data_IF_981330528983
#
_entry.id   IF_981330528983
#
_cell.length_a   1.000
_cell.length_b   1.000
_cell.length_c   1.000
_cell.angle_alpha   90.00
_cell.angle_beta   90.00
_cell.angle_gamma   90.00
#
_symmetry.space_group_name_H-M   'P 1'
#
loop_
_entity.id
_entity.type
_entity.pdbx_description
1 polymer ?
#
# COMPACT_ATOMS: atom_id res chain seq x y z
N UNK A 1 -4.98 4.21 9.16
CA UNK A 1 -5.74 2.97 10.05
C UNK A 1 -4.58 2.98 11.41
N UNK A 2 -3.71 2.12 11.50
CA UNK A 2 -2.88 2.35 13.14
C UNK A 2 -2.77 3.26 13.92
N UNK A 3 -2.50 4.70 12.90
CA UNK A 3 -2.41 5.84 14.07
C UNK A 3 -3.90 6.50 14.78
N UNK A 4 -5.20 5.83 13.58
CA UNK A 4 -6.43 6.15 14.02
C UNK A 4 -6.62 5.29 15.50
N UNK A 5 -6.49 3.72 15.34
CA UNK A 5 -6.48 2.59 16.48
C UNK A 5 -5.61 2.85 17.86
N UNK A 6 -4.95 3.96 17.52
CA UNK A 6 -3.89 4.46 18.30
C UNK A 6 -4.42 5.56 19.33
N UNK A 7 -5.54 5.92 18.48
CA UNK A 7 -6.17 7.08 19.36
C UNK A 7 -5.33 8.58 19.37
N UNK A 8 -4.91 8.73 18.16
CA UNK A 8 -4.45 9.89 17.58
C UNK A 8 -5.38 10.35 16.51
N UNK A 9 -5.95 11.35 16.50
CA UNK A 9 -6.93 12.35 15.78
C UNK A 9 -5.87 12.16 14.37
N UNK A 10 -6.50 11.48 13.45
CA UNK A 10 -6.67 11.43 11.82
C UNK A 10 -7.79 11.88 10.72
N UNK A 11 -7.73 13.08 9.86
CA UNK A 11 -8.28 13.22 8.44
C UNK A 11 -7.91 13.39 7.46
N UNK A 12 -8.51 12.40 7.30
CA UNK A 12 -7.94 11.68 5.56
C UNK A 12 -8.50 12.55 4.42
N UNK A 13 -7.88 13.45 3.50
CA UNK A 13 -8.25 13.50 2.28
C UNK A 13 -7.88 12.61 1.18
N UNK A 14 -8.80 11.94 0.44
CA UNK A 14 -8.30 11.10 -0.70
C UNK A 14 -8.71 11.44 -1.87
N UNK A 15 -7.97 11.66 -2.58
CA UNK A 15 -7.67 11.88 -4.17
C UNK A 15 -8.44 11.14 -5.09
N UNK A 16 -9.68 11.29 -5.87
CA UNK A 16 -10.55 10.20 -6.39
C UNK A 16 -9.30 9.50 -7.28
N UNK A 17 -8.80 9.42 -7.90
CA UNK A 17 -7.27 9.03 -8.47
C UNK A 17 -8.33 8.49 -9.71
N UNK A 18 -8.27 9.68 -10.62
CA UNK A 18 -9.00 9.43 -12.18
C UNK A 18 -7.49 8.73 -12.82
N UNK A 19 -8.16 7.73 -14.11
CA UNK A 19 -9.74 7.90 -14.59
C UNK A 19 -10.03 6.30 -13.61
N UNK A 20 -8.93 5.82 -13.16
CA UNK A 20 -9.36 4.13 -12.01
C UNK A 20 -10.31 4.66 -11.16
N UNK A 21 -10.71 5.56 -10.76
CA UNK A 21 -11.40 5.70 -9.00
C UNK A 21 -10.83 4.79 -8.08
N UNK A 22 -9.59 4.35 -7.77
CA UNK A 22 -8.87 3.40 -7.02
C UNK A 22 -9.26 4.10 -5.55
N UNK A 23 -8.54 5.75 -5.49
CA UNK A 23 -8.89 6.10 -4.59
C UNK A 23 -10.44 6.56 -3.78
N UNK A 24 -11.18 6.50 -4.71
CA UNK A 24 -12.97 6.58 -4.25
C UNK A 24 -12.89 5.19 -3.82
N UNK A 25 -13.02 4.42 -4.82
CA UNK A 25 -13.14 2.95 -4.55
C UNK A 25 -12.74 2.13 -3.82
N UNK A 26 -10.98 2.29 -3.35
CA UNK A 26 -10.60 1.41 -2.53
C UNK A 26 -10.06 2.08 -1.09
N UNK A 27 -9.62 2.82 -1.61
CA UNK A 27 -8.67 3.71 -0.03
C UNK A 27 -9.73 4.32 0.45
N UNK A 28 -11.27 4.94 0.15
CA UNK A 28 -12.55 5.26 0.83
C UNK A 28 -12.76 4.35 1.41
N UNK A 29 -13.23 3.23 0.75
CA UNK A 29 -13.78 1.88 1.41
C UNK A 29 -12.93 1.39 3.06
N UNK A 30 -11.49 1.19 2.55
CA UNK A 30 -10.84 0.64 3.23
C UNK A 30 -11.01 1.67 4.53
N UNK A 31 -11.11 2.83 4.57
CA UNK A 31 -11.08 4.31 5.27
C UNK A 31 -12.48 3.80 6.09
N UNK A 32 -13.32 3.61 5.58
CA UNK A 32 -14.67 3.52 5.80
C UNK A 32 -14.83 2.01 7.06
N UNK A 33 -14.25 1.41 6.75
CA UNK A 33 -14.21 0.33 7.20
C UNK A 33 -13.75 -0.04 8.69
N UNK A 34 -12.55 0.90 8.47
CA UNK A 34 -11.87 1.13 9.09
C UNK A 34 -11.99 2.70 10.07
N UNK A 35 -13.07 3.20 10.20
CA UNK A 35 -13.88 4.09 11.09
C UNK A 35 -13.22 5.45 11.40
N UNK A 36 -12.03 5.92 10.10
CA UNK A 36 -11.18 6.68 9.85
C UNK A 36 -11.72 7.65 9.18
N UNK A 37 -11.93 8.80 10.05
CA UNK A 37 -12.54 9.97 9.09
C UNK A 37 -11.99 10.26 7.49
N UNK A 38 -12.55 10.77 6.86
CA UNK A 38 -12.06 11.15 5.58
C UNK A 38 -13.07 11.61 4.95
N UNK A 39 -12.68 12.48 3.57
CA UNK A 39 -13.48 12.94 2.68
C UNK A 39 -12.27 12.72 1.48
N UNK A 40 -13.52 12.71 0.61
CA UNK A 40 -12.67 12.46 -1.40
C UNK A 40 -12.72 13.80 -1.87
N UNK A 41 -11.76 14.26 -2.58
CA UNK A 41 -11.31 15.34 -3.46
C UNK A 41 -10.66 14.58 -4.73
N UNK A 42 -11.86 15.69 -5.59
CA UNK A 42 -11.17 15.37 -7.01
C UNK A 42 -9.63 15.84 -7.17
N UNK A 43 -8.73 15.00 -8.31
CA UNK A 43 -7.64 14.79 -8.09
C UNK A 43 -6.93 16.73 -8.26
N UNK A 44 -7.48 16.90 -9.33
CA UNK A 44 -7.33 18.91 -9.35
C UNK A 44 -7.37 19.55 -8.35
N UNK A 45 -8.25 19.43 -7.66
CA UNK A 45 -8.50 20.12 -6.50
C UNK A 45 -7.66 19.81 -5.16
N UNK A 46 -7.08 18.54 -5.25
CA UNK A 46 -6.03 17.89 -3.95
C UNK A 46 -4.81 18.64 -3.72
N UNK A 47 -3.84 19.29 -4.85
CA UNK A 47 -2.51 20.33 -5.06
C UNK A 47 -3.35 21.55 -3.76
N UNK A 48 -4.70 22.34 -4.31
CA UNK A 48 -5.40 23.17 -3.88
C UNK A 48 -5.46 23.22 -2.26
N UNK A 49 -5.98 22.18 -1.55
CA UNK A 49 -6.01 21.50 -0.40
C UNK A 49 -4.83 21.67 0.27
N UNK A 50 -3.93 20.93 -0.13
CA UNK A 50 -2.44 21.53 0.20
C UNK A 50 -2.12 22.62 0.25
N UNK A 51 -2.37 23.34 -0.49
CA UNK A 51 -1.87 24.85 -0.49
C UNK A 51 -2.74 25.81 0.75
N UNK A 52 -3.67 25.28 0.77
CA UNK A 52 -4.25 25.93 2.22
C UNK A 52 -3.97 25.50 3.64
N UNK A 53 -3.36 24.36 3.11
CA UNK A 53 -2.46 23.89 4.61
C UNK A 53 -3.96 23.43 5.33
N UNK A 54 -4.88 22.13 4.37
CA UNK A 54 -5.22 21.16 4.88
C UNK A 54 -4.91 20.04 4.95
N UNK A 55 -3.29 19.48 4.47
CA UNK A 55 -2.95 18.23 4.79
C UNK A 55 -1.56 18.81 5.68
N UNK A 56 -1.45 17.77 6.43
CA UNK A 56 0.11 17.54 7.02
C UNK A 56 1.24 17.02 6.45
N UNK A 57 0.62 15.90 5.89
CA UNK A 57 1.67 15.13 5.07
C UNK A 57 0.67 14.71 3.84
N UNK A 58 1.46 14.51 2.62
CA UNK A 58 0.88 13.73 1.61
C UNK A 58 1.57 12.17 1.56
N UNK A 59 1.05 11.34 1.53
CA UNK A 59 1.14 10.07 1.18
C UNK A 59 0.55 9.44 -0.08
N UNK A 60 1.78 8.74 -0.39
CA UNK A 60 1.78 7.88 -2.23
C UNK A 60 1.97 6.26 -2.31
N UNK A 61 1.37 5.53 -2.57
CA UNK A 61 1.97 4.18 -2.99
C UNK A 61 3.18 4.32 -4.17
N UNK A 62 3.98 3.39 -4.73
CA UNK A 62 4.63 3.67 -5.92
C UNK A 62 4.47 2.06 -6.03
N UNK A 63 4.67 1.99 -7.66
CA UNK A 63 3.93 0.99 -8.63
C UNK A 63 6.08 0.44 -9.26
N UNK A 64 6.66 1.01 -8.84
CA UNK A 64 8.22 1.08 -8.65
C UNK A 64 9.21 2.40 -8.41
N UNK A 65 10.25 2.00 -7.35
CA UNK A 65 11.11 2.67 -7.21
C UNK A 65 12.85 2.39 -8.05
N UNK A 66 13.40 4.10 -8.64
CA UNK A 66 14.74 3.43 -9.14
C UNK A 66 15.61 3.06 -8.26
N UNK A 67 16.70 2.94 -8.07
CA UNK A 67 18.01 2.62 -7.97
C UNK A 67 18.47 4.45 -7.02
N UNK A 68 17.92 5.34 -7.85
CA UNK A 68 18.44 6.86 -7.11
C UNK A 68 17.52 7.19 -6.26
N UNK A 69 16.35 6.28 -6.42
CA UNK A 69 15.20 7.28 -5.41
C UNK A 69 14.08 8.23 -6.46
N UNK A 70 13.97 7.61 -7.70
CA UNK A 70 13.07 8.22 -8.64
C UNK A 70 11.58 7.36 -8.38
N UNK A 71 10.66 8.11 -8.44
CA UNK A 71 9.13 7.09 -8.07
C UNK A 71 8.30 7.07 -9.16
N UNK A 72 7.52 5.90 -9.71
CA UNK A 72 6.86 5.51 -10.59
C UNK A 72 5.71 5.46 -10.13
N UNK A 73 4.67 5.57 -9.96
CA UNK A 73 3.18 5.46 -8.85
C UNK A 73 1.88 5.74 -9.60
N UNK A 74 0.89 5.80 -9.47
CA UNK A 74 -0.71 5.97 -10.02
C UNK A 74 -0.53 7.73 -10.18
N UNK A 75 -0.65 8.13 -11.68
CA UNK A 75 -0.98 9.23 -12.06
C UNK A 75 -1.24 10.49 -10.96
N UNK A 76 -1.13 11.51 -11.20
CA UNK A 76 -1.46 12.51 -10.29
C UNK A 76 -0.55 12.30 -9.10
N UNK A 77 0.39 11.64 -8.57
CA UNK A 77 1.68 11.43 -7.54
C UNK A 77 2.19 12.43 -7.36
N UNK A 78 2.73 13.27 -8.93
CA UNK A 78 4.04 14.09 -9.64
C UNK A 78 3.17 15.99 -9.16
N UNK A 79 2.13 16.04 -9.34
CA UNK A 79 1.24 17.37 -9.17
C UNK A 79 1.36 17.30 -7.94
N UNK A 80 1.01 16.03 -6.76
CA UNK A 80 0.69 16.23 -5.45
C UNK A 80 2.15 16.05 -4.50
N UNK A 81 3.12 15.89 -5.27
CA UNK A 81 4.94 16.33 -4.90
C UNK A 81 5.52 17.82 -5.30
N UNK A 82 4.59 18.07 -6.12
CA UNK A 82 5.02 19.41 -6.46
C UNK A 82 4.44 20.42 -5.20
N UNK A 83 3.05 20.39 -5.17
CA UNK A 83 2.59 21.07 -4.59
C UNK A 83 2.97 20.92 -2.85
N UNK A 84 3.33 19.66 -2.33
CA UNK A 84 3.55 19.58 -0.87
C UNK A 84 5.19 19.92 -0.70
N UNK A 85 5.86 20.11 -1.94
CA UNK A 85 7.13 20.98 -1.79
C UNK A 85 7.06 22.07 -1.76
N UNK A 86 6.26 22.97 -2.61
CA UNK A 86 5.59 24.55 -2.39
C UNK A 86 5.59 24.59 -1.12
N UNK A 87 4.12 24.10 -0.51
CA UNK A 87 3.85 24.38 0.46
C UNK A 87 4.42 23.63 2.43
N UNK A 88 5.53 23.04 1.65
CA UNK A 88 6.81 22.53 2.77
C UNK A 88 6.24 21.56 3.50
N UNK A 89 5.35 20.72 3.06
CA UNK A 89 4.65 19.47 3.59
C UNK A 89 5.18 18.25 3.34
N UNK A 90 5.61 17.15 3.94
CA UNK A 90 6.01 16.14 3.96
C UNK A 90 5.35 15.17 2.92
N UNK A 91 6.46 14.92 1.61
CA UNK A 91 5.66 13.54 0.56
C UNK A 91 6.29 12.52 0.79
N UNK A 92 5.36 11.90 1.36
CA UNK A 92 5.92 10.73 1.84
C UNK A 92 5.75 9.26 0.86
N UNK A 93 6.37 8.30 0.31
CA UNK A 93 6.21 6.98 -0.52
C UNK A 93 6.08 5.69 0.05
N UNK A 94 5.21 5.20 0.09
CA UNK A 94 4.79 3.85 0.29
C UNK A 94 5.21 2.82 -0.38
N UNK A 95 6.62 1.88 -0.64
CA UNK A 95 6.94 0.75 -1.57
C UNK A 95 7.58 0.15 -0.24
N UNK A 96 7.17 -1.54 -0.91
CA UNK A 96 7.91 -2.74 -0.47
C UNK A 96 8.98 -2.75 -1.02
N UNK A 97 10.06 -3.81 -0.61
CA UNK A 97 11.37 -3.43 -1.08
C UNK A 97 10.94 -4.20 -2.07
N UNK A 98 9.96 -5.62 -2.56
CA UNK A 98 10.06 -5.86 -4.03
C UNK A 98 9.44 -4.75 -4.92
N UNK A 99 9.06 -3.33 -4.79
CA UNK A 99 8.81 -2.64 -5.63
C UNK A 99 9.84 -1.57 -5.87
N UNK A 100 11.19 -1.91 -5.41
CA UNK A 100 12.56 -1.01 -5.51
C UNK A 100 13.28 -1.75 -6.38
N UNK A 101 13.26 -1.65 -7.87
CA UNK A 101 14.08 -2.05 -9.02
C UNK A 101 15.92 -1.17 -9.02
N UNK A 102 16.04 -2.24 -8.21
CA UNK A 102 17.97 -1.47 -8.37
C UNK A 102 18.91 -1.85 -9.68
N UNK A 103 17.93 -2.19 -10.66
CA UNK A 103 18.81 -2.56 -12.10
C UNK A 103 18.04 -1.26 -12.77
N UNK A 104 17.51 -0.40 -12.51
CA UNK A 104 16.88 0.95 -13.43
C UNK A 104 17.71 1.91 -12.64
N UNK A 105 18.45 2.57 -13.33
CA UNK A 105 19.41 3.43 -12.21
C UNK A 105 18.41 4.56 -12.20
N UNK A 106 17.64 5.33 -12.98
CA UNK A 106 16.61 6.57 -12.96
C UNK A 106 15.23 5.97 -12.80
N UNK A 107 14.47 7.17 -12.59
CA UNK A 107 13.01 6.70 -13.51
C UNK A 107 13.05 7.24 -14.49
N UNK A 108 13.89 8.37 -15.35
CA UNK A 108 13.89 8.67 -16.92
C UNK A 108 14.21 7.50 -17.71
N UNK A 109 15.12 6.13 -17.12
CA UNK A 109 15.05 5.20 -17.74
C UNK A 109 13.56 3.83 -18.07
N UNK A 110 12.39 4.61 -16.99
CA UNK A 110 11.39 4.02 -17.36
C UNK A 110 10.40 3.99 -17.85
N UNK A 111 9.59 2.72 -18.48
CA UNK A 111 8.32 3.07 -18.87
C UNK A 111 7.45 3.56 -18.37
N UNK A 112 6.60 4.91 -18.49
CA UNK A 112 5.27 4.96 -18.24
C UNK A 112 4.37 4.48 -19.47
N UNK A 113 3.57 3.65 -18.37
CA UNK A 113 2.17 2.88 -18.94
C UNK A 113 1.40 4.08 -19.55
N UNK A 114 0.57 3.43 -20.76
CA UNK A 114 -0.29 4.37 -21.43
C UNK A 114 -1.64 3.59 -21.03
N UNK A 115 -2.73 4.22 -20.86
CA UNK A 115 -4.11 3.52 -20.11
C UNK A 115 -4.97 3.59 -21.79
N UNK A 116 -5.62 2.68 -21.75
CA UNK A 116 -6.82 2.83 -22.83
C UNK A 116 -7.48 4.04 -22.87
N UNK A 117 -8.34 5.21 -24.07
CA UNK A 117 -8.30 6.68 -24.21
C UNK A 117 -10.31 6.50 -23.29
N UNK A 118 -10.42 5.21 -23.55
CA UNK A 118 -12.04 5.32 -23.77
C UNK A 118 -12.74 5.75 -21.76
N UNK A 119 -11.50 5.63 -20.97
CA UNK A 119 -11.80 6.23 -19.77
C UNK A 119 -11.93 7.78 -19.69
N UNK A 120 -10.94 8.20 -20.18
CA UNK A 120 -11.00 9.95 -20.12
C UNK A 120 -11.77 10.50 -21.27
N UNK A 121 -12.54 9.75 -22.03
CA UNK A 121 -13.51 10.00 -22.44
C UNK A 121 -14.69 10.16 -22.61
N UNK A 122 -14.99 9.44 -21.55
CA UNK A 122 -16.18 9.00 -20.66
C UNK A 122 -16.56 8.47 -19.72
N UNK A 123 -17.65 9.62 -18.70
CA UNK A 123 -18.09 9.05 -17.38
C UNK A 123 -18.62 8.04 -17.15
N UNK A 124 -18.00 7.50 -16.40
CA UNK A 124 -19.24 5.65 -16.60
C UNK A 124 -19.51 5.64 -17.84
N UNK A 125 -20.32 4.79 -18.19
CA UNK A 125 -20.89 4.92 -19.38
C UNK A 125 -21.22 5.69 -20.32
N UNK A 126 -21.49 7.14 -20.12
CA UNK A 126 -22.12 8.26 -21.01
C UNK A 126 -20.53 8.57 -21.60
N UNK A 127 -20.75 8.09 -22.86
CA UNK A 127 -19.52 10.02 -23.66
C UNK A 127 -19.44 11.07 -23.29
N UNK A 128 -18.67 11.61 -23.16
CA UNK A 128 -18.60 13.28 -22.57
C UNK A 128 -17.27 14.13 -23.47
N UNK A 129 -17.16 13.46 -24.21
CA UNK A 129 -15.98 13.86 -25.21
C UNK A 129 -17.20 13.91 -27.09
N UNK A 130 -16.71 14.82 -27.72
CA UNK A 130 -17.31 14.83 -28.99
C UNK A 130 -16.45 13.64 -29.98
N UNK A 131 -17.69 13.75 -30.85
CA UNK A 131 -17.10 11.98 -31.81
C UNK A 131 -15.76 12.10 -32.28
N UNK A 132 -14.84 11.66 -32.35
CA UNK A 132 -13.75 11.52 -32.95
C UNK A 132 -12.60 12.68 -32.10
N UNK A 133 -12.53 12.55 -30.88
CA UNK A 133 -11.90 13.33 -30.12
C UNK A 133 -10.88 11.96 -29.79
N UNK A 134 -9.60 12.33 -29.70
CA UNK A 134 -8.76 11.16 -29.19
C UNK A 134 -8.50 11.74 -27.55
N UNK A 135 -8.13 10.83 -26.81
CA UNK A 135 -7.19 11.54 -25.44
C UNK A 135 -5.61 10.24 -25.51
N UNK A 136 -4.64 11.08 -24.53
CA UNK A 136 -3.83 10.80 -23.80
C UNK A 136 -4.30 10.06 -22.28
N UNK A 137 -4.36 8.74 -21.96
CA UNK A 137 -4.42 8.23 -20.80
C UNK A 137 -3.16 7.83 -19.70
N UNK A 138 -2.06 8.30 -19.30
CA UNK A 138 -0.94 7.79 -18.82
C UNK A 138 -1.65 7.63 -17.54
N UNK A 139 -1.20 6.06 -16.88
CA UNK A 139 -1.60 6.00 -15.56
C UNK A 139 -1.30 5.79 -14.63
N UNK A 140 0.76 6.09 -15.44
CA UNK A 140 1.72 6.51 -13.85
C UNK A 140 2.29 7.84 -14.51
N UNK A 141 2.83 8.21 -13.69
CA UNK A 141 3.90 9.69 -13.45
C UNK A 141 5.20 9.64 -12.54
N UNK A 142 6.14 10.12 -12.76
CA UNK A 142 7.57 10.08 -12.58
C UNK A 142 7.84 10.97 -11.58
N UNK A 143 7.73 10.90 -10.10
CA UNK A 143 8.29 11.57 -9.13
C UNK A 143 9.87 11.59 -9.08
N UNK A 144 10.60 12.55 -9.23
CA UNK A 144 11.55 12.76 -9.10
C UNK A 144 12.08 12.95 -7.56
N UNK A 145 13.19 12.10 -7.02
CA UNK A 145 13.70 11.66 -5.74
C UNK A 145 13.86 13.33 -4.89
N UNK A 146 14.13 14.31 -5.71
CA UNK A 146 14.21 15.56 -4.68
C UNK A 146 13.37 16.41 -4.24
N UNK A 147 11.86 15.52 -4.73
CA UNK A 147 10.63 15.72 -4.19
C UNK A 147 10.13 14.94 -3.41
N UNK A 148 11.08 13.32 -3.11
CA UNK A 148 10.47 13.03 -1.97
C UNK A 148 11.14 13.06 -0.29
N UNK A 149 10.71 13.32 0.41
CA UNK A 149 10.62 13.15 2.06
C UNK A 149 11.49 12.32 2.71
N UNK A 150 10.71 11.00 1.78
CA UNK A 150 11.07 9.61 2.42
C UNK A 150 10.27 8.74 2.07
N UNK A 151 10.85 7.53 1.91
CA UNK A 151 10.10 6.21 0.78
C UNK A 151 10.46 5.36 2.06
N UNK A 152 9.00 4.38 2.72
CA UNK A 152 8.87 3.98 3.56
C UNK A 152 8.32 2.17 2.97
N UNK A 153 9.52 1.33 3.68
CA UNK A 153 9.64 -0.03 3.24
C UNK A 153 9.08 -0.99 4.42
N UNK A 154 8.93 -2.35 4.52
CA UNK A 154 8.89 -2.80 5.50
C UNK A 154 10.27 -3.27 6.18
N UNK A 155 11.96 -2.62 5.19
CA UNK A 155 12.73 -2.65 6.56
C UNK A 155 12.83 -1.15 7.01
N UNK A 156 12.02 -0.49 6.72
CA UNK A 156 12.19 0.97 7.60
C UNK A 156 11.80 1.99 6.77
N UNK A 157 12.27 2.82 7.20
CA UNK A 157 11.90 4.68 6.50
C UNK A 157 13.68 5.05 5.74
N UNK A 158 13.19 4.93 4.87
CA UNK A 158 14.51 5.67 3.71
C UNK A 158 14.92 7.13 3.33
N UNK A 159 15.70 8.03 3.60
CA UNK A 159 15.69 9.02 3.70
C UNK A 159 16.94 9.44 2.48
N UNK A 160 17.13 10.60 2.11
CA UNK A 160 18.07 10.66 0.89
C UNK A 160 19.08 10.96 1.91
N UNK A 161 20.65 10.87 1.56
CA UNK A 161 20.29 10.27 0.16
C UNK A 161 19.96 8.64 -0.59
N UNK A 162 19.27 8.81 -1.17
CA UNK A 162 18.46 7.42 -1.30
C UNK A 162 19.15 6.09 -1.71
N UNK A 163 20.07 6.24 -2.87
CA UNK A 163 20.68 4.88 -3.11
C UNK A 163 21.80 3.98 -2.13
N UNK A 164 22.38 4.63 -1.55
CA UNK A 164 22.83 3.95 -0.52
C UNK A 164 21.71 3.23 0.44
N UNK A 165 20.26 4.04 1.03
CA UNK A 165 19.55 3.39 1.74
C UNK A 165 18.56 2.47 1.13
N UNK A 166 18.42 2.53 -0.22
CA UNK A 166 17.76 1.75 -0.88
C UNK A 166 18.70 0.32 -1.25
N UNK A 167 20.03 0.26 -1.40
CA UNK A 167 20.72 -0.75 -1.64
C UNK A 167 20.73 -1.41 -0.15
N UNK A 168 21.00 -0.95 0.97
CA UNK A 168 20.69 -1.69 2.13
C UNK A 168 19.41 -2.36 2.63
N UNK A 169 18.32 -1.51 2.27
CA UNK A 169 16.82 -2.13 2.61
C UNK A 169 16.55 -3.03 1.59
N UNK A 170 17.05 -3.41 -0.15
CA UNK A 170 16.80 -4.47 -0.62
C UNK A 170 17.49 -5.65 -0.23
N UNK A 171 19.27 -5.53 0.26
CA UNK A 171 20.16 -6.43 0.52
C UNK A 171 19.53 -6.62 2.21
N UNK A 172 19.01 -6.45 2.73
CA UNK A 172 18.37 -6.84 4.21
C UNK A 172 16.97 -7.62 3.84
N UNK A 173 16.40 -7.20 3.11
CA UNK A 173 15.09 -7.88 2.54
C UNK A 173 15.01 -9.44 2.09
N UNK A 174 16.59 -9.29 0.74
CA UNK A 174 17.07 -10.66 0.49
C UNK A 174 17.73 -11.42 1.42
N UNK A 175 18.29 -11.16 2.31
CA UNK A 175 18.72 -12.04 3.52
C UNK A 175 17.32 -12.49 4.26
N UNK A 176 16.79 -11.34 4.69
CA UNK A 176 15.75 -11.95 5.24
C UNK A 176 14.50 -13.10 4.67
N UNK A 177 14.21 -12.72 3.26
CA UNK A 177 13.87 -13.88 2.44
C UNK A 177 14.71 -15.46 2.16
N UNK A 178 15.65 -15.17 2.27
CA UNK A 178 16.59 -16.40 2.60
C UNK A 178 16.58 -17.14 3.71
N UNK A 179 16.49 -16.91 4.56
CA UNK A 179 16.48 -17.29 5.91
C UNK A 179 14.77 -17.31 6.86
N UNK A 180 13.51 -16.89 6.24
CA UNK A 180 12.66 -17.24 5.83
C UNK A 180 11.91 -18.78 5.72
N UNK A 181 10.82 -19.07 6.89
CA UNK A 181 10.80 -20.41 6.27
C UNK A 181 9.53 -20.47 4.86
N UNK A 182 10.09 -21.42 4.21
CA UNK A 182 9.16 -21.51 2.94
C UNK A 182 7.83 -22.00 2.77
N UNK A 183 7.02 -21.43 2.31
CA UNK A 183 5.46 -21.66 2.20
C UNK A 183 5.37 -23.01 2.58
N UNK A 184 5.67 -24.24 2.13
CA UNK A 184 5.49 -25.41 2.59
C UNK A 184 5.88 -25.87 4.23
N UNK A 185 7.18 -24.77 4.99
CA UNK A 185 6.96 -25.07 6.18
C UNK A 185 5.90 -24.60 6.79
N UNK A 186 5.42 -23.29 6.57
CA UNK A 186 4.83 -22.54 7.03
C UNK A 186 3.44 -23.27 7.40
N UNK A 187 3.02 -23.79 5.64
CA UNK A 187 1.94 -24.73 6.06
C UNK A 187 1.83 -25.46 7.11
N UNK A 188 2.79 -26.66 7.07
CA UNK A 188 2.65 -27.42 8.00
C UNK A 188 2.78 -26.90 10.01
N UNK A 189 3.71 -25.54 10.31
CA UNK A 189 3.37 -25.54 11.31
C UNK A 189 2.11 -24.70 11.62
N UNK A 190 1.59 -24.23 10.71
CA UNK A 190 -0.07 -24.20 11.00
C UNK A 190 -0.97 -25.07 10.99
N UNK A 191 -0.60 -26.18 10.08
CA UNK A 191 -1.31 -27.70 10.22
C UNK A 191 -1.01 -28.26 11.78
N UNK A 192 0.62 -28.32 12.62
CA UNK A 192 0.50 -28.85 13.37
C UNK A 192 -0.20 -27.85 14.61
N UNK A 193 0.00 -26.50 14.75
CA UNK A 193 -0.91 -25.74 15.72
C UNK A 193 -2.01 -25.66 15.53
N UNK A 194 -2.52 -26.17 14.46
CA UNK A 194 -4.42 -26.23 13.99
C UNK A 194 -4.75 -28.07 14.74
N UNK A 195 -3.92 -28.93 14.61
CA UNK A 195 -4.34 -30.51 15.56
C UNK A 195 -4.87 -29.91 16.60
N UNK A 196 -5.51 -30.53 17.12
CA UNK A 196 -6.49 -30.46 18.36
C UNK A 196 -5.46 -31.82 19.39
N UNK A 197 -5.18 -31.22 20.68
CA UNK A 197 -4.40 -31.66 21.64
C UNK A 197 -5.04 -33.33 21.95
N UNK A 198 -4.50 -34.00 21.35
CA UNK A 198 -5.09 -35.53 21.49
C UNK A 198 -4.53 -35.82 23.35
N UNK A 199 -5.63 -35.40 24.18
CA UNK A 199 -5.74 -35.77 25.02
C UNK A 199 -6.37 -37.10 25.46
N UNK A 200 -5.37 -38.15 25.54
CA UNK A 200 -5.93 -39.35 26.19
C UNK A 200 -5.82 -39.44 27.59
N UNK A 201 -6.97 -39.03 27.85
CA UNK A 201 -7.35 -39.56 29.51
C UNK A 201 -7.68 -40.75 29.42
N UNK A 202 -6.40 -41.91 30.13
CA UNK A 202 -6.73 -43.38 30.69
C UNK A 202 -8.19 -43.50 30.56
N UNK A 203 -8.34 -44.62 30.47
CA UNK A 203 -10.09 -45.19 30.60
C UNK A 203 -9.41 -45.76 32.13
N UNK A 204 -10.22 -46.01 33.08
CA UNK A 204 -10.03 -46.25 34.46
C UNK A 204 -11.24 -47.09 34.06
N UNK A 205 -10.48 -48.46 34.25
CA UNK A 205 -11.59 -49.53 34.00
C UNK A 205 -12.39 -50.14 35.40
N UNK A 206 -13.75 -49.40 35.46
CA UNK A 206 -14.41 -49.40 36.51
C UNK A 206 -14.60 -50.74 36.72
N UNK A 207 -13.95 -51.74 37.79
CA UNK A 207 -14.40 -53.06 38.71
C UNK A 207 -15.77 -54.06 38.81
N UNK A 208 -16.37 -54.59 38.45
CA UNK A 208 -17.29 -54.73 38.42
C UNK A 208 -18.16 -55.07 39.84
N UNK A 209 -18.71 -54.00 40.79
CA UNK A 209 -19.67 -54.18 41.90
C UNK A 209 -20.73 -56.05 42.17
N UNK A 210 -19.99 -56.47 43.04
CA UNK A 210 -20.85 -57.67 43.20
C UNK A 210 -21.52 -57.27 44.27
N UNK A 211 -23.02 -58.02 43.49
CA UNK A 211 -24.50 -57.88 43.71
C UNK A 211 -24.38 -59.51 45.00
N UNK A 212 -24.36 -59.00 46.28
CA UNK A 212 -24.68 -59.87 47.31
C UNK A 212 -26.30 -59.40 47.73
N UNK A 213 -27.39 -60.47 47.32
CA UNK A 213 -28.44 -61.13 47.77
C UNK A 213 -28.50 -61.51 49.33
N UNK A 214 -29.46 -60.79 50.05
CA UNK A 214 -30.39 -60.70 51.57
C UNK A 214 -31.04 -61.99 51.71
N UNK A 215 -30.80 -63.07 52.13
CA UNK A 215 -31.96 -63.91 52.29
C UNK A 215 -32.78 -63.86 53.50
#
# INVERSE_FOLDING_TARGET
MAAHHAGRPVHVLVAETRPSFAGSRIAAWELSQAGVPYAIVTDAAAPGCIAEGEAAAVIVAADRVAANGDVIAPIGSYPLALAAGVAGVPFLVCAPTSAIDVTTPSGEEATIEEGRPSPVLHAGTTRVAPEGSQARNPVQDLTPATLVTAIITEEGVLRAPFGPAIAAAVAAASKRRETSPGFAELVRRAAEAAAPATEAAPVTEAAPADAGVPG
#
